data_IF_658802621644
#
_entry.id   IF_658802621644
#
_cell.length_a   1.000
_cell.length_b   1.000
_cell.length_c   1.000
_cell.angle_alpha   90.00
_cell.angle_beta   90.00
_cell.angle_gamma   90.00
#
_symmetry.space_group_name_H-M   'P 1'
#
loop_
_entity.id
_entity.type
_entity.pdbx_description
1 polymer ?
#
# COMPACT_ATOMS: atom_id res chain seq x y z
N UNK A 1 -50.70 43.27 22.72
CA UNK A 1 -52.02 43.67 22.17
C UNK A 1 -52.76 42.13 21.92
N UNK A 2 -54.16 41.91 22.88
CA UNK A 2 -54.72 40.63 22.98
C UNK A 2 -55.34 40.17 21.40
N UNK A 3 -55.40 38.68 21.31
CA UNK A 3 -56.37 38.11 21.22
C UNK A 3 -57.19 37.22 21.83
N UNK A 4 -58.36 36.63 22.36
CA UNK A 4 -59.09 35.51 22.65
C UNK A 4 -59.60 35.13 22.13
N UNK A 5 -59.47 33.84 21.53
CA UNK A 5 -61.04 32.90 21.05
C UNK A 5 -61.06 31.99 21.70
N UNK A 6 -62.55 31.34 21.67
CA UNK A 6 -63.44 30.27 22.98
C UNK A 6 -63.20 29.06 21.64
N UNK A 7 -63.62 28.10 23.18
CA UNK A 7 -63.67 26.76 23.02
C UNK A 7 -65.24 26.49 22.38
N UNK A 8 -65.53 25.72 21.36
CA UNK A 8 -66.78 24.12 21.02
C UNK A 8 -65.62 23.18 20.82
N UNK A 9 -66.25 22.19 21.32
CA UNK A 9 -66.93 21.33 21.86
C UNK A 9 -68.02 20.30 21.53
N UNK A 10 -66.66 19.04 21.13
CA UNK A 10 -67.36 17.65 21.61
C UNK A 10 -66.37 16.58 21.96
N UNK A 11 -66.75 16.27 23.35
CA UNK A 11 -66.07 15.13 24.09
C UNK A 11 -66.41 14.00 22.93
N UNK A 12 -65.80 12.98 22.43
CA UNK A 12 -65.63 12.22 22.18
C UNK A 12 -64.84 11.33 23.60
N UNK A 13 -65.32 10.16 24.46
CA UNK A 13 -65.12 9.74 25.57
C UNK A 13 -63.51 8.94 25.17
N UNK A 14 -62.60 9.78 26.14
CA UNK A 14 -61.48 10.01 25.74
C UNK A 14 -60.84 7.99 25.92
N UNK A 15 -61.22 7.18 26.09
CA UNK A 15 -61.02 5.92 26.63
C UNK A 15 -61.44 4.90 24.74
N UNK A 16 -62.06 5.96 23.59
CA UNK A 16 -62.15 5.22 22.37
C UNK A 16 -60.89 5.51 21.37
N UNK A 17 -60.29 6.99 22.17
CA UNK A 17 -59.32 7.54 21.21
C UNK A 17 -57.91 6.82 21.96
N UNK A 18 -57.66 6.49 23.22
CA UNK A 18 -56.50 6.31 23.78
C UNK A 18 -56.54 4.80 23.68
N UNK A 19 -57.42 3.93 23.19
CA UNK A 19 -57.29 2.29 22.67
C UNK A 19 -57.16 2.36 21.53
N UNK A 20 -57.39 3.57 20.39
CA UNK A 20 -57.01 3.34 19.09
C UNK A 20 -55.56 3.81 18.64
N UNK A 21 -55.09 4.83 19.72
CA UNK A 21 -53.61 5.13 19.73
C UNK A 21 -52.87 4.05 20.24
N UNK A 22 -53.33 3.22 20.80
CA UNK A 22 -52.73 2.48 21.67
C UNK A 22 -52.61 1.02 20.64
N UNK A 23 -53.37 1.05 20.21
CA UNK A 23 -53.30 -0.45 18.81
C UNK A 23 -52.57 0.31 17.37
N UNK A 24 -52.43 1.12 17.04
CA UNK A 24 -52.02 1.84 16.04
C UNK A 24 -50.27 1.83 16.78
N UNK A 25 -50.03 2.32 18.13
CA UNK A 25 -48.60 1.89 18.29
C UNK A 25 -48.08 0.78 18.39
N UNK A 26 -48.88 -0.08 18.77
CA UNK A 26 -48.73 -2.06 18.83
C UNK A 26 -48.93 -2.19 17.58
N UNK A 27 -48.77 -1.79 16.56
CA UNK A 27 -49.21 -1.87 15.12
C UNK A 27 -47.83 -1.43 14.30
N UNK A 28 -47.60 -0.11 14.77
CA UNK A 28 -46.04 0.28 14.71
C UNK A 28 -44.98 0.09 15.16
N UNK A 29 -44.85 -0.55 16.39
CA UNK A 29 -43.85 -0.93 17.09
C UNK A 29 -43.76 -2.39 16.37
N UNK A 30 -45.02 -3.39 16.05
CA UNK A 30 -44.77 -4.72 15.59
C UNK A 30 -44.41 -4.91 14.22
N UNK A 31 -45.01 -3.52 13.34
CA UNK A 31 -44.48 -3.60 11.74
C UNK A 31 -42.77 -3.13 11.94
N UNK A 32 -42.31 -2.22 13.17
CA UNK A 32 -41.37 -2.16 13.06
C UNK A 32 -40.12 -3.45 13.83
N UNK A 33 -40.73 -4.04 14.33
CA UNK A 33 -40.42 -5.37 14.69
C UNK A 33 -40.08 -6.40 13.74
N UNK A 34 -41.17 -6.41 12.75
CA UNK A 34 -41.25 -7.15 11.41
C UNK A 34 -39.84 -6.89 10.72
N UNK A 35 -39.87 -5.13 10.34
CA UNK A 35 -39.03 -4.55 9.64
C UNK A 35 -37.49 -4.91 10.23
N UNK A 36 -37.17 -4.72 11.57
CA UNK A 36 -36.09 -5.75 12.31
C UNK A 36 -35.85 -7.20 11.85
N UNK A 37 -37.06 -7.89 11.84
CA UNK A 37 -36.90 -9.18 11.82
C UNK A 37 -36.62 -9.81 10.07
N UNK A 38 -36.55 -8.86 9.67
CA UNK A 38 -36.78 -9.27 7.88
C UNK A 38 -35.35 -8.58 7.38
N UNK A 39 -34.53 -8.40 7.98
CA UNK A 39 -32.93 -9.07 7.95
C UNK A 39 -32.55 -10.29 7.90
N UNK A 40 -32.93 -10.90 7.50
CA UNK A 40 -32.30 -12.56 7.35
C UNK A 40 -30.88 -11.78 7.37
N UNK A 41 -30.05 -12.35 8.70
CA UNK A 41 -28.68 -12.03 8.41
C UNK A 41 -27.99 -12.96 7.24
N UNK A 42 -28.00 -12.58 5.88
CA UNK A 42 -27.60 -13.08 4.71
C UNK A 42 -26.18 -13.46 4.99
N UNK A 43 -25.59 -15.18 5.51
CA UNK A 43 -25.00 -15.69 5.90
C UNK A 43 -23.76 -15.77 4.49
N UNK A 44 -22.83 -15.15 5.13
CA UNK A 44 -21.60 -15.47 4.07
C UNK A 44 -21.57 -16.81 3.50
N UNK A 45 -21.55 -17.09 2.41
CA UNK A 45 -22.03 -18.31 1.52
C UNK A 45 -20.15 -19.00 1.80
N UNK A 46 -19.87 -20.02 2.06
CA UNK A 46 -18.90 -20.83 2.19
C UNK A 46 -18.22 -21.76 0.89
N UNK A 47 -17.15 -22.15 0.86
CA UNK A 47 -16.61 -23.15 -0.41
C UNK A 47 -16.99 -24.31 0.51
N UNK A 48 -17.56 -24.92 1.52
CA UNK A 48 -18.28 -25.75 1.73
C UNK A 48 -19.52 -26.34 1.51
N UNK A 49 -20.62 -25.25 0.76
CA UNK A 49 -21.82 -24.96 0.21
C UNK A 49 -21.83 -25.90 -1.17
N UNK A 50 -20.90 -25.34 -1.67
CA UNK A 50 -20.42 -26.10 -3.13
C UNK A 50 -19.66 -25.02 -4.10
N UNK A 51 -19.63 -25.25 -5.24
CA UNK A 51 -19.49 -23.86 -6.28
C UNK A 51 -20.62 -23.01 -6.55
N UNK A 52 -20.90 -21.79 -6.61
CA UNK A 52 -21.83 -21.17 -7.12
C UNK A 52 -21.71 -20.42 -7.79
N UNK A 53 -23.24 -20.15 -8.87
CA UNK A 53 -23.09 -19.51 -9.65
C UNK A 53 -22.76 -18.81 -9.97
N UNK A 54 -22.00 -18.30 -11.06
CA UNK A 54 -21.06 -16.99 -11.07
C UNK A 54 -21.99 -16.04 -11.76
N UNK A 55 -21.41 -14.78 -10.82
CA UNK A 55 -22.09 -13.74 -10.73
C UNK A 55 -21.31 -12.90 -11.72
N UNK A 56 -21.88 -11.81 -12.85
CA UNK A 56 -21.11 -10.45 -12.65
C UNK A 56 -21.51 -9.11 -12.74
N UNK A 57 -20.60 -8.53 -12.10
CA UNK A 57 -21.14 -7.13 -12.10
C UNK A 57 -21.28 -6.09 -13.36
N UNK A 58 -22.74 -5.68 -13.64
CA UNK A 58 -22.66 -4.78 -14.90
C UNK A 58 -21.68 -3.66 -14.65
N UNK A 59 -20.74 -3.48 -15.41
CA UNK A 59 -19.85 -2.61 -16.01
C UNK A 59 -20.56 -1.08 -15.65
N UNK A 60 -20.37 0.07 -14.73
CA UNK A 60 -21.08 1.00 -14.64
C UNK A 60 -20.24 2.15 -15.67
N UNK A 61 -21.10 2.97 -16.62
CA UNK A 61 -20.09 3.58 -17.66
C UNK A 61 -19.90 5.08 -17.16
N UNK A 62 -20.65 5.71 -15.83
CA UNK A 62 -20.28 6.53 -15.47
C UNK A 62 -18.91 6.58 -14.34
N UNK A 63 -18.25 5.52 -14.53
CA UNK A 63 -16.72 5.95 -13.63
C UNK A 63 -15.98 6.25 -14.91
N UNK A 64 -14.63 7.03 -13.92
CA UNK A 64 -13.65 7.02 -14.68
C UNK A 64 -12.78 6.84 -15.57
N UNK A 65 -12.44 6.21 -16.77
CA UNK A 65 -11.66 5.61 -17.34
C UNK A 65 -10.68 5.53 -17.30
N UNK A 66 -9.68 4.90 -17.22
CA UNK A 66 -7.96 4.84 -16.69
C UNK A 66 -7.91 5.80 -15.25
N UNK A 67 -6.67 5.34 -15.23
CA UNK A 67 -6.09 5.81 -13.68
C UNK A 67 -4.82 7.32 -14.08
N UNK A 68 -5.04 8.00 -13.73
CA UNK A 68 -3.58 9.29 -14.22
C UNK A 68 -2.55 8.62 -13.09
N UNK A 69 -1.34 8.73 -13.99
CA UNK A 69 -0.12 8.50 -13.48
C UNK A 69 0.40 9.73 -12.22
N UNK A 70 1.10 8.89 -11.03
CA UNK A 70 1.40 10.20 -10.03
C UNK A 70 2.48 10.96 -11.11
N UNK A 71 2.65 12.17 -10.76
CA UNK A 71 3.57 13.31 -11.67
C UNK A 71 5.00 13.15 -10.75
N UNK A 72 6.36 12.89 -11.38
CA UNK A 72 7.69 12.73 -10.57
C UNK A 72 7.67 13.42 -9.65
N UNK A 73 6.97 14.92 -10.11
CA UNK A 73 7.17 16.03 -8.59
C UNK A 73 5.95 15.91 -7.64
N UNK A 74 5.31 14.53 -7.80
CA UNK A 74 4.24 14.70 -6.25
C UNK A 74 5.11 13.95 -5.16
N UNK A 75 4.65 14.98 -3.72
CA UNK A 75 5.42 15.18 -2.54
C UNK A 75 5.90 13.16 -2.13
N UNK A 76 5.00 12.72 -2.62
CA UNK A 76 5.20 10.90 -1.92
C UNK A 76 6.38 10.43 -3.11
N UNK A 77 6.56 11.08 -4.27
CA UNK A 77 7.91 10.57 -5.13
C UNK A 77 8.94 11.23 -4.46
N UNK A 78 9.02 12.05 -4.31
CA UNK A 78 10.22 12.99 -4.14
C UNK A 78 10.72 12.09 -2.96
N UNK A 79 12.27 13.20 -3.23
CA UNK A 79 13.37 12.60 -2.53
C UNK A 79 13.66 13.05 -1.55
N UNK A 80 12.97 12.72 -0.16
CA UNK A 80 12.81 13.45 1.26
C UNK A 80 14.45 13.53 2.48
N UNK A 81 15.25 12.79 1.73
CA UNK A 81 16.69 12.73 2.22
C UNK A 81 17.95 13.06 1.60
N UNK A 82 18.95 13.58 2.32
CA UNK A 82 20.02 14.11 1.64
C UNK A 82 21.40 13.14 1.69
N UNK A 83 22.04 13.62 1.17
CA UNK A 83 23.76 12.39 1.00
C UNK A 83 23.16 11.33 0.88
N UNK A 84 24.05 10.24 1.58
CA UNK A 84 23.81 8.76 1.54
C UNK A 84 23.08 8.54 2.91
N UNK A 85 22.22 9.10 3.14
CA UNK A 85 20.91 8.57 4.00
C UNK A 85 19.73 7.95 3.62
N UNK A 86 19.36 6.46 4.19
CA UNK A 86 18.78 5.71 3.40
C UNK A 86 17.06 6.27 2.99
N UNK A 87 17.04 5.43 2.27
CA UNK A 87 15.79 5.51 1.66
C UNK A 87 14.94 4.24 1.04
N UNK A 88 13.68 4.28 0.95
CA UNK A 88 13.09 3.11 0.09
C UNK A 88 13.22 1.56 0.89
N UNK A 89 13.17 2.11 2.14
CA UNK A 89 13.16 1.16 3.25
C UNK A 89 12.15 0.37 2.54
N UNK A 90 12.82 -1.21 2.51
CA UNK A 90 11.44 -2.52 2.75
C UNK A 90 11.91 -3.37 3.32
N UNK A 91 11.04 -4.10 3.71
CA UNK A 91 11.04 -5.34 4.87
C UNK A 91 10.79 -6.80 3.58
N UNK A 92 11.19 -8.00 3.92
CA UNK A 92 11.02 -9.11 3.25
C UNK A 92 11.11 -10.34 3.90
N UNK A 93 10.37 -10.65 4.06
CA UNK A 93 9.92 -12.23 4.91
C UNK A 93 11.29 -13.18 4.35
N UNK A 94 12.56 -14.14 5.01
CA UNK A 94 13.13 -14.83 4.60
C UNK A 94 12.65 -16.40 5.06
N UNK A 95 12.31 -16.41 6.53
CA UNK A 95 12.17 -17.82 7.15
C UNK A 95 10.88 -16.68 8.13
N UNK A 96 10.03 -17.44 9.05
CA UNK A 96 9.47 -16.92 10.28
C UNK A 96 10.74 -16.48 11.48
N UNK A 97 11.82 -16.79 11.08
CA UNK A 97 13.03 -16.40 12.50
C UNK A 97 14.48 -15.27 11.30
N UNK A 98 13.70 -14.97 10.23
CA UNK A 98 14.75 -14.44 9.62
C UNK A 98 14.11 -13.30 8.68
N UNK A 99 14.35 -11.93 8.60
CA UNK A 99 13.82 -10.66 7.92
C UNK A 99 14.85 -10.34 7.24
N UNK A 100 14.72 -9.88 5.89
CA UNK A 100 15.60 -9.08 4.89
C UNK A 100 15.33 -7.41 5.37
N UNK A 101 16.70 -6.63 5.72
CA UNK A 101 16.23 -5.22 5.31
C UNK A 101 16.58 -4.64 4.23
N UNK A 102 16.11 -3.55 3.52
CA UNK A 102 16.66 -3.31 1.97
C UNK A 102 16.31 -2.00 1.92
N UNK A 103 17.26 -1.43 1.33
CA UNK A 103 17.16 0.70 1.59
C UNK A 103 18.42 0.46 0.30
N UNK A 104 18.03 1.94 -0.49
CA UNK A 104 18.80 2.88 -1.03
C UNK A 104 19.28 4.13 -0.55
N UNK A 105 20.97 4.06 -0.71
CA UNK A 105 21.25 5.41 -0.57
C UNK A 105 22.03 5.82 -1.85
N UNK A 106 22.18 7.43 -1.72
CA UNK A 106 22.50 8.16 -2.50
C UNK A 106 21.68 8.13 -3.91
N UNK A 107 22.05 9.16 -5.24
CA UNK A 107 21.05 9.37 -5.62
C UNK A 107 21.47 8.62 -6.98
N UNK A 108 20.25 8.33 -7.75
CA UNK A 108 20.19 7.94 -8.77
C UNK A 108 20.56 8.79 -10.17
N UNK A 109 21.05 8.25 -11.24
CA UNK A 109 21.45 9.41 -12.87
C UNK A 109 20.21 8.39 -13.41
N UNK A 110 20.19 9.61 -14.20
CA UNK A 110 19.24 9.29 -15.85
C UNK A 110 20.08 10.59 -16.66
N UNK A 111 20.30 10.05 -17.93
CA UNK A 111 20.43 10.68 -18.78
C UNK A 111 21.85 10.10 -20.32
N UNK A 112 21.91 10.83 -20.77
CA UNK A 112 22.79 10.41 -22.21
C UNK A 112 24.24 9.84 -21.20
N UNK A 113 24.67 10.05 -20.77
CA UNK A 113 26.19 9.69 -19.79
C UNK A 113 25.82 9.36 -18.29
N UNK A 114 25.96 8.49 -17.47
CA UNK A 114 25.78 7.89 -16.20
C UNK A 114 26.69 7.34 -16.05
N UNK A 115 27.27 7.60 -14.36
CA UNK A 115 28.37 7.14 -13.74
C UNK A 115 27.85 6.26 -12.29
N UNK A 116 28.03 4.88 -12.86
CA UNK A 116 27.26 4.31 -11.48
C UNK A 116 28.17 4.57 -10.45
N UNK A 117 27.40 4.44 -9.05
CA UNK A 117 28.29 4.61 -8.11
C UNK A 117 28.90 3.70 -7.34
N UNK A 118 30.09 3.58 -6.87
CA UNK A 118 30.77 2.35 -5.85
C UNK A 118 30.29 2.03 -4.85
N UNK A 119 29.42 1.18 -4.66
CA UNK A 119 28.95 0.55 -3.81
C UNK A 119 29.32 -0.20 -2.24
N UNK A 120 30.90 0.36 -2.50
CA UNK A 120 32.01 -0.13 -1.84
C UNK A 120 32.13 1.00 -0.79
N UNK A 121 32.00 2.10 -1.14
CA UNK A 121 31.59 3.45 -0.44
C UNK A 121 30.89 3.58 0.89
N UNK A 122 29.57 2.78 0.87
CA UNK A 122 29.07 3.10 1.88
C UNK A 122 28.50 1.23 2.87
N UNK A 123 28.61 1.60 3.98
CA UNK A 123 28.02 0.42 4.66
C UNK A 123 26.53 0.26 4.39
N UNK A 124 26.76 -1.49 4.48
CA UNK A 124 25.55 -1.83 4.97
C UNK A 124 25.35 -2.43 6.31
N UNK A 125 24.62 -1.40 7.21
CA UNK A 125 24.69 -2.01 8.69
C UNK A 125 23.04 -2.16 9.19
N UNK A 126 22.63 -2.83 9.84
CA UNK A 126 20.88 -2.81 10.41
C UNK A 126 21.31 -3.14 11.72
N UNK A 127 21.10 -1.91 12.77
CA UNK A 127 20.75 -2.12 14.08
C UNK A 127 19.80 -2.62 14.76
N UNK A 128 19.18 -3.30 15.37
CA UNK A 128 18.34 -3.88 16.17
C UNK A 128 18.26 -4.32 17.58
N UNK A 129 17.00 -4.02 17.89
CA UNK A 129 16.62 -4.56 19.38
C UNK A 129 15.20 -4.97 19.47
N UNK A 130 14.92 -5.70 20.89
CA UNK A 130 13.21 -5.20 21.49
C UNK A 130 12.90 -4.22 22.27
N UNK A 131 13.89 -3.37 22.03
CA UNK A 131 13.06 -1.62 23.01
C UNK A 131 13.66 -0.87 21.86
N UNK A 132 12.77 0.20 21.59
CA UNK A 132 13.22 1.44 20.57
C UNK A 132 14.51 2.24 21.88
N UNK A 133 15.07 2.73 20.86
CA UNK A 133 16.10 3.43 21.17
C UNK A 133 17.57 2.53 21.70
N UNK A 134 17.42 1.15 21.80
CA UNK A 134 18.01 0.25 22.95
C UNK A 134 18.13 -1.18 21.52
N UNK A 135 19.25 -0.74 20.86
CA UNK A 135 19.92 -1.71 19.22
C UNK A 135 20.68 -2.64 20.14
N UNK A 136 20.38 -3.71 20.64
CA UNK A 136 21.62 -4.89 21.22
C UNK A 136 22.18 -5.53 20.41
N UNK A 137 21.46 -5.88 19.03
CA UNK A 137 22.73 -6.70 17.71
C UNK A 137 22.39 -5.83 16.92
N UNK A 138 23.61 -5.84 15.91
CA UNK A 138 24.23 -5.47 14.64
C UNK A 138 23.84 -6.61 13.65
N UNK A 139 23.59 -6.49 12.39
CA UNK A 139 24.37 -7.14 10.97
C UNK A 139 24.72 -6.55 9.96
N UNK A 140 25.70 -6.73 9.20
CA UNK A 140 26.13 -6.18 7.79
C UNK A 140 25.76 -6.82 6.64
N UNK A 141 25.79 -6.20 5.49
CA UNK A 141 24.88 -6.96 4.57
C UNK A 141 25.69 -6.75 3.48
N UNK A 142 25.31 -6.91 2.30
CA UNK A 142 26.10 -6.40 0.88
C UNK A 142 25.09 -4.85 0.01
N UNK A 143 25.82 -4.55 -0.47
CA UNK A 143 25.34 -3.20 -1.62
C UNK A 143 26.15 -4.00 -2.81
N UNK A 144 24.73 -2.93 -3.70
CA UNK A 144 25.74 -3.35 -5.63
C UNK A 144 24.38 -2.09 -6.07
N UNK A 145 24.47 -1.57 -7.55
CA UNK A 145 23.85 -1.20 -8.24
C UNK A 145 23.69 -1.61 -9.24
N UNK A 146 22.58 -1.20 -9.98
CA UNK A 146 22.58 -1.54 -11.31
C UNK A 146 22.28 -0.40 -12.49
N UNK A 147 22.14 -0.65 -13.35
CA UNK A 147 22.04 0.52 -14.57
C UNK A 147 21.62 -0.06 -15.92
N UNK A 148 20.29 0.58 -16.43
CA UNK A 148 19.94 -0.04 -17.74
C UNK A 148 20.19 0.82 -19.04
N UNK A 149 21.15 0.20 -19.64
CA UNK A 149 21.26 0.81 -20.83
C UNK A 149 21.06 0.59 -22.01
N UNK A 150 21.05 1.73 -23.39
CA UNK A 150 20.31 1.85 -24.47
C UNK A 150 21.50 2.30 -24.90
N UNK A 151 21.98 1.28 -26.36
CA UNK A 151 23.12 1.26 -27.50
C UNK A 151 22.25 2.30 -28.28
N UNK A 152 21.50 3.03 -28.31
CA UNK A 152 20.71 3.68 -29.47
C UNK A 152 20.81 5.09 -29.36
N UNK A 153 20.87 6.08 -30.34
CA UNK A 153 21.36 7.47 -30.16
C UNK A 153 19.75 8.17 -29.71
N UNK A 154 19.85 8.73 -28.55
CA UNK A 154 18.98 9.81 -28.46
C UNK A 154 18.43 9.45 -26.74
N UNK A 155 17.98 7.73 -26.76
CA UNK A 155 17.45 7.41 -25.67
C UNK A 155 19.04 7.61 -24.18
N UNK A 156 18.27 7.61 -23.35
CA UNK A 156 18.19 8.04 -21.76
C UNK A 156 19.02 6.80 -21.42
N UNK A 157 20.40 6.74 -20.52
CA UNK A 157 20.69 5.42 -20.04
C UNK A 157 20.24 6.02 -18.42
N UNK A 158 20.45 5.28 -17.58
CA UNK A 158 19.97 5.12 -16.08
C UNK A 158 21.12 4.36 -15.06
N UNK A 159 21.57 4.75 -14.42
CA UNK A 159 22.05 3.97 -13.13
C UNK A 159 21.43 4.47 -11.50
N UNK A 160 21.31 3.59 -10.57
CA UNK A 160 20.86 3.14 -9.73
C UNK A 160 21.45 4.36 -8.32
N UNK A 161 20.66 4.58 -7.16
CA UNK A 161 21.73 4.87 -5.95
C UNK A 161 22.15 3.47 -5.53
N UNK A 162 22.86 3.55 -4.71
CA UNK A 162 23.71 2.25 -4.02
C UNK A 162 22.50 1.68 -3.55
N UNK A 163 21.84 0.05 -3.37
CA UNK A 163 20.88 -0.98 -2.99
C UNK A 163 21.70 -1.40 -1.83
N UNK A 164 21.01 -1.41 -1.13
CA UNK A 164 21.67 -2.51 0.11
C UNK A 164 20.59 -3.59 0.59
N UNK A 165 21.19 -5.08 1.14
CA UNK A 165 20.49 -5.92 1.55
C UNK A 165 21.26 -6.61 2.52
N UNK A 166 20.50 -6.48 3.98
CA UNK A 166 20.86 -6.95 4.82
C UNK A 166 19.76 -8.16 5.75
N UNK A 167 20.52 -9.41 5.61
CA UNK A 167 19.79 -10.25 6.54
C UNK A 167 19.85 -10.14 7.93
N UNK A 168 18.54 -10.03 8.77
CA UNK A 168 18.87 -10.23 10.10
C UNK A 168 17.88 -11.79 10.40
N UNK A 169 18.71 -12.49 10.97
CA UNK A 169 18.47 -13.67 11.88
C UNK A 169 18.80 -13.73 13.08
N UNK A 170 18.23 -15.10 13.88
CA UNK A 170 17.99 -15.28 14.88
C UNK A 170 16.66 -14.42 15.75
N UNK A 171 15.64 -14.32 14.72
CA UNK A 171 14.67 -13.43 15.20
C UNK A 171 13.37 -14.38 16.11
N UNK A 172 12.91 -13.94 17.47
CA UNK A 172 12.31 -14.68 17.94
C UNK A 172 11.02 -14.48 17.10
N UNK A 173 9.99 -15.36 16.79
CA UNK A 173 8.84 -15.16 16.53
C UNK A 173 7.62 -14.63 17.26
N UNK A 174 7.16 -14.20 16.50
CA UNK A 174 6.08 -12.64 17.20
C UNK A 174 6.34 -12.02 18.13
N UNK A 175 7.25 -11.54 17.63
CA UNK A 175 7.81 -10.78 18.46
C UNK A 175 8.22 -9.30 17.89
N UNK A 176 8.43 -8.31 18.42
CA UNK A 176 8.42 -6.84 18.35
C UNK A 176 9.63 -6.36 17.97
N UNK A 177 10.56 -5.86 16.91
CA UNK A 177 11.81 -5.26 16.98
C UNK A 177 11.72 -4.04 16.13
N UNK A 178 12.63 -3.58 16.61
CA UNK A 178 12.86 -2.10 16.40
C UNK A 178 14.63 -2.15 15.76
N UNK A 179 14.34 -1.29 15.04
CA UNK A 179 15.97 -1.28 13.74
C UNK A 179 15.94 0.14 13.04
N UNK A 180 17.21 -0.04 13.18
CA UNK A 180 17.69 1.22 12.04
C UNK A 180 18.89 0.67 10.90
N UNK A 181 18.46 1.36 9.73
CA UNK A 181 19.74 0.97 8.84
C UNK A 181 20.11 2.17 8.00
N UNK A 182 21.89 2.30 7.65
CA UNK A 182 22.65 2.83 6.96
C UNK A 182 23.59 3.01 7.21
N UNK A 183 25.03 3.76 7.07
CA UNK A 183 26.31 3.65 7.41
C UNK A 183 26.68 4.47 8.99
N UNK A 184 26.89 3.78 10.08
CA UNK A 184 27.37 4.21 11.18
C UNK A 184 28.33 5.26 11.30
N UNK A 185 29.72 4.87 10.02
CA UNK A 185 30.73 5.72 9.62
C UNK A 185 30.69 7.03 8.81
N UNK A 186 29.86 7.01 8.52
CA UNK A 186 29.39 8.12 7.74
C UNK A 186 28.09 8.83 8.12
N UNK A 187 27.57 8.68 9.77
CA UNK A 187 26.40 9.25 10.27
C UNK A 187 25.22 9.02 9.39
N UNK A 188 25.03 8.12 8.93
CA UNK A 188 24.26 8.37 7.15
C UNK A 188 22.93 7.14 8.00
N UNK A 189 22.74 7.35 9.15
CA UNK A 189 21.55 6.09 9.64
C UNK A 189 20.31 6.76 9.38
N UNK A 190 18.82 5.64 8.91
CA UNK A 190 18.09 6.10 9.05
C UNK A 190 16.98 6.21 10.15
N UNK A 191 16.12 7.21 10.21
CA UNK A 191 15.04 7.12 11.23
C UNK A 191 14.71 5.52 12.60
N UNK A 192 14.02 5.36 12.97
CA UNK A 192 14.08 4.18 13.91
C UNK A 192 12.89 3.63 13.02
N UNK A 193 12.73 2.60 12.75
CA UNK A 193 11.28 1.26 12.12
C UNK A 193 10.73 0.70 12.88
N UNK A 194 10.11 -0.36 12.81
CA UNK A 194 9.42 -1.18 13.89
C UNK A 194 8.80 -2.26 12.80
N UNK A 195 8.89 -3.24 13.26
CA UNK A 195 8.05 -4.49 12.19
C UNK A 195 7.53 -5.87 13.86
N UNK A 196 7.01 -6.62 13.39
CA UNK A 196 6.58 -8.14 13.91
C UNK A 196 7.31 -8.91 13.13
N UNK A 197 8.04 -10.20 13.89
CA UNK A 197 7.76 -11.22 13.02
C UNK A 197 6.94 -11.82 13.09
N UNK A 198 6.54 -13.17 11.87
CA UNK A 198 5.47 -13.93 12.22
C UNK A 198 5.14 -15.13 13.20
N UNK A 199 4.31 -15.68 13.17
CA UNK A 199 4.07 -17.12 14.05
C UNK A 199 5.26 -18.26 13.36
N UNK A 200 5.54 -19.48 14.26
CA UNK A 200 5.66 -20.39 13.66
C UNK A 200 4.68 -21.17 13.22
N UNK A 201 5.11 -21.93 11.84
CA UNK A 201 4.50 -22.44 11.41
C UNK A 201 3.84 -23.24 12.34
N UNK A 202 2.24 -23.43 12.49
CA UNK A 202 1.29 -24.52 13.24
C UNK A 202 -0.50 -24.67 13.09
N UNK A 203 -0.66 -25.54 12.99
CA UNK A 203 -2.32 -26.05 12.56
C UNK A 203 -3.54 -25.02 12.57
N UNK A 204 -2.67 -23.85 13.69
CA UNK A 204 -3.67 -22.92 14.21
C UNK A 204 -3.08 -21.79 14.57
N UNK A 205 -1.97 -21.55 13.51
CA UNK A 205 -1.14 -20.22 13.68
C UNK A 205 -0.95 -19.80 12.30
N UNK A 206 -1.41 -18.51 12.27
CA UNK A 206 -1.41 -17.64 11.38
C UNK A 206 -0.97 -16.21 11.09
N UNK A 207 -0.62 -16.08 10.63
CA UNK A 207 -0.72 -14.04 10.26
C UNK A 207 -2.25 -13.81 10.48
N UNK A 208 -2.17 -12.49 10.94
CA UNK A 208 -3.68 -11.76 11.26
C UNK A 208 -4.19 -11.78 9.75
N UNK A 209 -3.76 -10.77 8.59
CA UNK A 209 -4.18 -10.48 7.66
C UNK A 209 -2.98 -10.56 6.59
N UNK A 210 -3.26 -11.22 5.56
CA UNK A 210 -1.95 -10.96 4.45
C UNK A 210 -3.07 -10.58 3.31
N UNK A 211 -2.40 -9.73 2.61
CA UNK A 211 -3.06 -8.23 1.84
C UNK A 211 -2.16 -9.07 0.81
N UNK A 212 -3.12 -9.51 -0.89
CA UNK A 212 -2.66 -9.41 -2.06
C UNK A 212 -3.30 -8.49 -2.79
N UNK A 213 -1.85 -8.19 -3.43
CA UNK A 213 -2.41 -7.30 -4.70
C UNK A 213 -1.32 -7.55 -5.64
N UNK A 214 -2.00 -7.02 -6.66
CA UNK A 214 -0.78 -6.95 -8.10
C UNK A 214 -1.04 -5.67 -9.16
N UNK A 215 -0.45 -5.66 -10.14
CA UNK A 215 -0.90 -4.43 -11.22
C UNK A 215 -0.85 -3.54 -10.80
N UNK A 216 -0.06 -2.88 -9.68
CA UNK A 216 -0.34 -1.48 -8.60
C UNK A 216 0.13 -0.90 -9.19
N UNK A 217 1.24 -0.48 -9.71
CA UNK A 217 1.51 0.64 -10.82
C UNK A 217 1.82 2.12 -10.02
N UNK A 218 1.60 3.41 -10.67
CA UNK A 218 1.91 4.49 -9.54
C UNK A 218 1.29 5.50 -9.86
N UNK A 219 -0.35 5.15 -9.66
CA UNK A 219 -1.02 6.13 -10.09
C UNK A 219 -2.13 6.77 -8.96
N UNK A 220 -2.98 7.67 -8.83
CA UNK A 220 -3.94 7.98 -8.35
C UNK A 220 -4.96 7.26 -7.64
N UNK A 221 -5.14 5.64 -8.46
CA UNK A 221 -5.86 4.98 -7.92
C UNK A 221 -5.08 3.74 -7.48
N UNK A 222 -3.61 4.03 -7.38
CA UNK A 222 -3.11 3.17 -6.48
C UNK A 222 -2.49 3.82 -5.31
N UNK A 223 -2.26 5.04 -4.95
CA UNK A 223 -2.25 5.57 -3.80
C UNK A 223 -3.47 5.04 -2.66
N UNK A 224 -4.70 4.79 -3.41
CA UNK A 224 -5.87 4.85 -3.17
C UNK A 224 -6.12 2.83 -2.62
N UNK A 225 -5.76 2.48 -3.05
CA UNK A 225 -5.02 0.99 -3.14
C UNK A 225 -4.52 0.54 -1.80
N UNK A 226 -3.12 1.36 -1.89
CA UNK A 226 -2.27 1.53 -1.05
C UNK A 226 -2.73 2.17 0.54
N UNK A 227 -3.90 3.10 0.47
CA UNK A 227 -4.42 3.87 1.82
C UNK A 227 -5.30 2.66 2.44
N UNK A 228 -5.99 1.92 1.86
CA UNK A 228 -6.78 0.50 1.57
C UNK A 228 -6.08 -0.24 2.21
N UNK A 229 -4.82 -0.83 1.98
CA UNK A 229 -4.04 -1.66 2.40
C UNK A 229 -3.67 -1.32 4.02
N UNK A 230 -3.05 -0.10 3.85
CA UNK A 230 -2.85 0.94 5.34
C UNK A 230 -3.74 0.88 6.53
N UNK A 231 -4.97 1.26 6.01
CA UNK A 231 -6.20 0.97 7.19
C UNK A 231 -6.58 -0.54 7.45
N UNK A 232 -6.58 -1.51 6.66
CA UNK A 232 -6.65 -2.83 7.08
C UNK A 232 -5.41 -3.49 7.99
N UNK A 233 -4.41 -2.85 7.89
CA UNK A 233 -3.27 -3.24 8.84
C UNK A 233 -2.93 -4.57 8.73
N UNK A 234 -2.14 -5.17 7.31
CA UNK A 234 -1.80 -6.46 6.67
C UNK A 234 -0.66 -6.70 7.92
N UNK A 235 -0.31 -7.95 8.22
CA UNK A 235 1.01 -8.63 8.58
C UNK A 235 1.84 -9.14 7.50
N UNK A 236 1.22 -9.01 6.56
CA UNK A 236 2.32 -9.43 4.92
C UNK A 236 1.35 -8.60 4.52
N UNK A 237 2.17 -8.50 3.15
CA UNK A 237 1.82 -7.76 1.74
C UNK A 237 2.39 -8.73 0.25
N UNK A 238 1.59 -9.64 -0.26
CA UNK A 238 2.05 -10.40 -1.28
C UNK A 238 1.53 -9.17 -2.88
N UNK A 239 2.70 -9.10 -3.70
CA UNK A 239 2.55 -8.47 -4.82
C UNK A 239 3.03 -9.21 -5.91
N UNK A 240 1.83 -9.59 -6.41
CA UNK A 240 1.76 -10.50 -7.65
C UNK A 240 2.29 -9.74 -8.91
N UNK A 241 3.37 -9.65 -9.10
CA UNK A 241 3.65 -9.14 -10.61
C UNK A 241 3.61 -7.32 -10.70
N UNK A 242 3.74 -7.15 -11.63
CA UNK A 242 3.55 -5.98 -12.42
C UNK A 242 3.34 -4.57 -11.32
N UNK A 243 4.53 -3.94 -11.09
CA UNK A 243 5.19 -3.36 -9.72
C UNK A 243 4.64 -1.91 -10.37
N UNK A 244 5.67 -1.58 -11.02
CA UNK A 244 5.97 0.22 -11.22
C UNK A 244 5.70 0.72 -12.48
N UNK A 245 5.28 -0.31 -14.16
CA UNK A 245 5.18 -0.33 -15.14
C UNK A 245 6.18 1.07 -15.83
N UNK A 246 6.92 1.08 -15.26
CA UNK A 246 8.03 1.94 -15.63
C UNK A 246 8.47 1.95 -17.33
N UNK A 247 8.25 0.18 -17.90
CA UNK A 247 8.35 -0.14 -19.54
C UNK A 247 6.51 0.42 -20.18
N UNK A 248 5.87 1.15 -19.74
CA UNK A 248 5.14 2.19 -20.15
C UNK A 248 5.51 3.69 -20.64
N UNK A 249 6.61 4.06 -20.07
CA UNK A 249 7.41 5.19 -20.59
C UNK A 249 8.65 5.03 -21.99
N UNK A 250 8.95 6.07 -22.64
CA UNK A 250 9.77 5.97 -23.21
C UNK A 250 11.49 7.00 -22.14
N UNK A 251 12.56 6.53 -22.36
CA UNK A 251 14.07 6.82 -21.48
C UNK A 251 13.80 8.06 -21.00
N UNK A 252 13.39 9.36 -21.88
CA UNK A 252 13.16 10.47 -21.42
C UNK A 252 11.96 10.94 -20.18
N UNK A 253 11.12 9.54 -19.91
CA UNK A 253 9.84 9.84 -19.32
C UNK A 253 8.89 10.63 -19.86
N UNK A 254 8.02 11.45 -19.23
CA UNK A 254 7.00 12.05 -19.73
C UNK A 254 5.65 11.90 -19.43
N UNK A 255 4.64 11.57 -20.61
CA UNK A 255 3.38 11.23 -20.24
C UNK A 255 3.49 9.37 -20.53
N UNK A 256 2.69 8.56 -19.17
CA UNK A 256 3.16 7.21 -19.86
C UNK A 256 1.96 6.59 -21.05
N UNK A 257 2.19 5.65 -21.82
CA UNK A 257 1.10 4.53 -22.89
C UNK A 257 0.75 4.08 -22.19
N UNK A 258 -0.69 4.39 -22.59
CA UNK A 258 -1.95 3.06 -22.16
C UNK A 258 -1.11 1.64 -23.35
N UNK A 259 -1.17 1.86 -24.20
CA UNK A 259 -0.29 0.85 -25.02
C UNK A 259 1.19 1.55 -26.31
N UNK A 260 1.97 0.75 -24.93
CA UNK A 260 3.65 1.11 -25.63
C UNK A 260 3.62 1.24 -27.19
N UNK A 261 3.27 0.50 -27.98
CA UNK A 261 3.79 -0.17 -29.13
C UNK A 261 2.56 0.41 -30.08
N UNK A 262 1.43 0.86 -29.71
CA UNK A 262 0.64 1.74 -30.40
C UNK A 262 1.31 3.23 -30.37
N UNK A 263 1.59 3.82 -29.37
CA UNK A 263 1.67 4.97 -29.26
C UNK A 263 3.44 5.64 -29.69
N UNK A 264 3.95 4.47 -29.57
CA UNK A 264 5.37 4.66 -29.81
C UNK A 264 5.99 3.23 -30.83
N UNK A 265 5.94 3.50 -32.26
CA UNK A 265 5.73 2.19 -33.26
C UNK A 265 7.09 2.25 -33.75
N UNK A 266 7.94 3.32 -33.88
CA UNK A 266 9.22 3.54 -34.08
C UNK A 266 10.06 3.40 -33.05
N UNK A 267 9.99 2.95 -32.02
CA UNK A 267 11.00 3.26 -30.86
C UNK A 267 11.69 1.65 -31.46
N UNK A 268 13.04 2.04 -31.24
CA UNK A 268 14.06 0.68 -31.35
C UNK A 268 14.05 -0.52 -30.76
N UNK A 269 13.54 -0.19 -29.23
CA UNK A 269 13.15 -1.17 -28.36
C UNK A 269 12.33 -0.65 -27.96
N UNK A 270 12.13 -1.69 -26.56
CA UNK A 270 10.86 -1.95 -25.45
C UNK A 270 11.71 -0.68 -24.63
N UNK A 271 11.61 0.34 -24.50
CA UNK A 271 12.22 1.57 -23.39
C UNK A 271 11.71 0.85 -22.03
N UNK A 272 12.22 1.92 -20.57
CA UNK A 272 11.72 2.12 -19.55
C UNK A 272 11.75 3.51 -19.11
N UNK A 273 11.51 4.07 -18.45
CA UNK A 273 11.70 4.78 -17.44
C UNK A 273 11.87 4.62 -16.06
N UNK A 274 13.24 4.28 -15.67
CA UNK A 274 13.72 3.76 -14.57
C UNK A 274 13.21 4.79 -13.30
N UNK A 275 13.22 5.97 -13.06
CA UNK A 275 12.96 6.83 -12.19
C UNK A 275 11.53 6.72 -11.86
N UNK A 276 10.53 5.64 -12.53
CA UNK A 276 9.59 5.13 -11.54
C UNK A 276 9.75 4.04 -10.81
N UNK A 277 10.54 3.18 -10.82
CA UNK A 277 10.90 2.58 -9.86
C UNK A 277 10.85 3.24 -8.28
N UNK A 278 12.01 4.42 -8.26
CA UNK A 278 12.40 5.41 -7.65
C UNK A 278 11.48 5.59 -6.40
N UNK A 279 10.80 6.44 -7.78
CA UNK A 279 9.27 6.71 -7.34
C UNK A 279 8.04 5.88 -6.49
N UNK A 280 8.02 4.80 -6.73
CA UNK A 280 7.32 3.66 -6.93
C UNK A 280 8.03 3.23 -4.99
N UNK A 281 9.16 2.87 -4.85
CA UNK A 281 10.27 2.78 -3.38
C UNK A 281 9.93 3.85 -2.71
N UNK A 282 9.85 5.16 -2.89
CA UNK A 282 9.44 6.31 -2.18
C UNK A 282 7.97 6.38 -1.75
N UNK A 283 7.18 5.76 -2.48
CA UNK A 283 5.65 5.85 -2.38
C UNK A 283 5.17 4.79 -1.55
N UNK A 284 5.35 3.33 -1.90
CA UNK A 284 5.55 1.92 -0.94
C UNK A 284 5.61 2.07 0.49
N UNK A 285 6.32 3.01 1.32
CA UNK A 285 6.10 2.70 2.54
C UNK A 285 5.43 2.73 3.45
#
# INVERSE_FOLDING_TARGET
MCYRSKKDGTFMTANGFYKSLYYIFLIVVMAGWIEVAADEEKRIPTTLDGPFKPVTRRFDPSLRQGSDDLPMEHPRLQRNVTSMFPEQVALALSTPTSMWVSWVTGESQIGLNVTPLDPAKVRSEVFYGKSGGAYTKTKTGVSMVYSQLYPFEGLWNYTSGIIHHVKIDDLEPETKYYYKCGDSVLGAMSEEFVFETLPLPAPHKYPRRIAVIGDLGLTSNSTTTIDHLITNDPSMVLMVGDMTYANQYITTGGKAASCYSCQFPDSPIRETYQPRWDGWGRCSV
#
